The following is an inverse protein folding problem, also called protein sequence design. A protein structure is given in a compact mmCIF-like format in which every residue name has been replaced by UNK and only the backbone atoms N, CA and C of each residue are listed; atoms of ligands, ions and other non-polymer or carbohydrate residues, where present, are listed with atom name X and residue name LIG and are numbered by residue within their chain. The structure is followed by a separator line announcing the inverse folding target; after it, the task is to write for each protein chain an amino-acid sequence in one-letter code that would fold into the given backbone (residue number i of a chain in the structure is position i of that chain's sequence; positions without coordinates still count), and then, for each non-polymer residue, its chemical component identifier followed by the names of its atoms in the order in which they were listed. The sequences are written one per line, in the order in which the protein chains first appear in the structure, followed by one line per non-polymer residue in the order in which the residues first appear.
data_IF_190493219153
#
_entry.id   IF_190493219153
#
_cell.length_a   1.000
_cell.length_b   1.000
_cell.length_c   1.000
_cell.angle_alpha   90.00
_cell.angle_beta   90.00
_cell.angle_gamma   90.00
#
_symmetry.space_group_name_H-M   'P 1'
#
loop_
_entity.id
_entity.type
_entity.pdbx_description
1 polymer ?
#
# COMPACT_ATOMS: atom_id res chain seq x y z
N UNK A 1 54.26 -16.09 -13.02
CA UNK A 1 54.09 -14.71 -13.21
C UNK A 1 52.75 -14.43 -14.15
N UNK A 2 52.03 -13.88 -13.67
CA UNK A 2 50.62 -13.36 -14.49
C UNK A 2 50.78 -12.41 -15.72
N UNK A 3 50.46 -12.45 -17.00
CA UNK A 3 51.04 -11.70 -17.44
C UNK A 3 50.06 -10.58 -17.68
N UNK A 4 50.34 -9.31 -17.74
CA UNK A 4 49.69 -8.15 -17.96
C UNK A 4 48.06 -7.97 -18.95
N UNK A 5 48.40 -8.80 -19.64
CA UNK A 5 47.11 -9.07 -20.39
C UNK A 5 46.15 -10.13 -19.72
N UNK A 6 46.56 -10.78 -18.81
CA UNK A 6 45.43 -11.54 -18.10
C UNK A 6 44.44 -10.62 -17.22
N UNK A 7 45.69 -9.80 -16.20
CA UNK A 7 45.12 -8.92 -15.34
C UNK A 7 44.09 -7.94 -16.27
N UNK A 8 44.16 -7.27 -17.53
CA UNK A 8 43.50 -6.19 -18.23
C UNK A 8 42.13 -7.05 -18.15
N UNK A 9 42.19 -8.13 -18.84
CA UNK A 9 41.08 -8.90 -19.12
C UNK A 9 40.03 -9.68 -18.06
N UNK A 10 40.78 -9.77 -16.74
CA UNK A 10 39.93 -10.24 -15.17
C UNK A 10 39.18 -8.57 -14.95
N UNK A 11 39.74 -7.32 -14.81
CA UNK A 11 39.20 -6.55 -14.72
C UNK A 11 38.65 -6.07 -15.56
N UNK A 12 38.51 -6.11 -17.08
CA UNK A 12 37.44 -5.75 -17.57
C UNK A 12 36.58 -6.47 -17.55
N UNK A 13 36.53 -7.90 -17.21
CA UNK A 13 35.17 -8.67 -16.89
C UNK A 13 34.52 -8.61 -15.74
N UNK A 14 35.30 -7.97 -14.41
CA UNK A 14 34.95 -7.61 -13.02
C UNK A 14 34.07 -6.33 -13.54
N UNK A 15 34.58 -5.28 -14.05
CA UNK A 15 33.39 -4.48 -14.55
C UNK A 15 32.43 -4.24 -15.11
N UNK A 16 32.72 -5.14 -16.02
CA UNK A 16 30.87 -5.53 -16.70
C UNK A 16 30.14 -6.41 -15.87
N UNK A 17 30.69 -7.37 -15.26
CA UNK A 17 29.46 -7.52 -14.13
C UNK A 17 29.20 -7.10 -12.84
N UNK A 18 29.66 -6.12 -12.96
CA UNK A 18 29.84 -4.70 -11.50
C UNK A 18 28.60 -4.06 -12.63
N UNK A 19 28.39 -3.40 -13.68
CA UNK A 19 27.56 -2.40 -14.66
C UNK A 19 26.45 -3.39 -14.46
N UNK A 20 26.45 -4.85 -14.85
CA UNK A 20 25.03 -5.44 -15.02
C UNK A 20 24.22 -5.28 -13.99
N UNK A 21 24.68 -5.71 -12.06
CA UNK A 21 23.64 -5.43 -11.22
C UNK A 21 23.20 -4.01 -11.11
N UNK A 22 23.65 -3.29 -11.06
CA UNK A 22 22.81 -1.98 -11.41
C UNK A 22 21.33 -2.37 -12.00
N UNK A 23 21.55 -2.23 -13.45
CA UNK A 23 20.51 -2.07 -14.40
C UNK A 23 19.52 -3.32 -13.94
N UNK A 24 20.31 -4.59 -14.11
CA UNK A 24 18.85 -5.49 -13.61
C UNK A 24 17.99 -5.45 -12.40
N UNK A 25 18.60 -4.88 -11.21
CA UNK A 25 17.98 -4.69 -9.57
C UNK A 25 18.15 -3.06 -9.81
N UNK A 26 16.71 -2.77 -10.30
CA UNK A 26 16.50 -1.32 -9.74
C UNK A 26 15.86 -1.41 -8.02
N UNK A 27 16.65 -1.17 -7.40
CA UNK A 27 16.23 -1.24 -6.32
C UNK A 27 14.84 -0.20 -5.18
N UNK A 28 14.15 -1.33 -5.63
CA UNK A 28 12.68 -0.70 -5.89
C UNK A 28 11.73 -1.85 -6.84
N UNK A 29 12.09 -2.94 -7.21
CA UNK A 29 10.87 -3.76 -8.00
C UNK A 29 10.28 -4.58 -6.82
N UNK A 30 9.42 -3.89 -6.13
CA UNK A 30 7.84 -4.67 -5.75
C UNK A 30 7.98 -5.02 -4.29
N UNK A 31 7.60 -4.59 -3.76
CA UNK A 31 5.99 -4.23 -2.80
C UNK A 31 5.75 -2.62 -2.15
N UNK A 32 5.48 -1.96 -2.72
CA UNK A 32 5.07 -0.54 -2.16
C UNK A 32 3.53 -0.56 -2.01
N UNK A 33 2.80 -1.51 -2.19
CA UNK A 33 1.53 -1.65 -1.79
C UNK A 33 1.39 -1.24 -0.33
N UNK A 34 0.95 0.04 0.45
CA UNK A 34 0.98 0.45 0.94
C UNK A 34 -0.95 0.38 1.32
N UNK A 35 -0.72 -0.38 2.67
CA UNK A 35 -2.61 -0.83 2.87
C UNK A 35 -3.00 0.64 3.66
N UNK A 36 -4.57 0.50 3.26
CA UNK A 36 -4.89 1.42 4.63
C UNK A 36 -5.90 0.52 5.19
N UNK A 37 -5.91 0.93 6.53
CA UNK A 37 -7.26 0.43 7.20
C UNK A 37 -8.21 1.65 7.46
N UNK A 38 -9.08 1.39 7.50
CA UNK A 38 -10.56 2.65 8.05
C UNK A 38 -11.52 1.63 8.22
N UNK A 39 -11.75 2.32 9.68
CA UNK A 39 -12.44 1.87 10.80
C UNK A 39 -13.57 2.65 11.22
N UNK A 40 -14.40 1.77 11.10
CA UNK A 40 -15.46 2.10 12.07
C UNK A 40 -16.12 1.26 13.34
N UNK A 41 -16.89 2.49 14.53
CA UNK A 41 -17.20 2.04 15.52
C UNK A 41 -18.15 2.51 16.52
N UNK A 42 -19.12 1.88 17.08
CA UNK A 42 -20.13 2.57 17.53
C UNK A 42 -20.83 3.41 16.87
N UNK A 43 -21.52 2.99 15.64
CA UNK A 43 -22.06 3.99 14.55
C UNK A 43 -23.77 3.63 14.77
N UNK A 44 -23.94 2.81 15.94
CA UNK A 44 -25.43 2.80 16.57
C UNK A 44 -26.61 2.98 15.21
N UNK A 45 -26.49 2.66 14.23
CA UNK A 45 -27.66 2.66 13.51
C UNK A 45 -27.29 3.92 12.64
N UNK A 46 -26.74 5.08 13.29
CA UNK A 46 -26.52 6.36 12.65
C UNK A 46 -25.77 6.53 11.18
N UNK A 47 -26.19 5.61 10.14
CA UNK A 47 -25.94 5.38 8.76
C UNK A 47 -26.15 6.67 8.04
N UNK A 48 -27.33 7.62 8.12
CA UNK A 48 -27.71 8.22 7.45
C UNK A 48 -27.53 9.97 8.41
N UNK A 49 -27.14 11.50 7.79
CA UNK A 49 -27.68 12.32 8.28
C UNK A 49 -27.02 13.49 7.66
N UNK A 50 -27.75 14.16 7.67
CA UNK A 50 -27.49 15.70 6.84
C UNK A 50 -26.16 16.68 7.20
N UNK A 51 -25.97 16.49 8.28
CA UNK A 51 -24.78 16.75 9.38
C UNK A 51 -23.92 16.93 10.22
N UNK A 52 -23.39 15.35 9.40
CA UNK A 52 -22.61 14.49 10.39
C UNK A 52 -22.18 13.95 9.18
N UNK A 53 -20.36 13.41 9.43
CA UNK A 53 -19.89 12.22 8.64
C UNK A 53 -20.23 11.07 8.87
N UNK A 54 -21.32 10.28 7.60
CA UNK A 54 -22.42 9.47 7.62
C UNK A 54 -21.12 8.09 6.96
N UNK A 55 -22.17 7.40 6.72
CA UNK A 55 -21.36 5.95 5.51
C UNK A 55 -20.67 6.61 4.46
N UNK A 56 -21.58 7.38 3.96
CA UNK A 56 -21.11 8.19 2.32
C UNK A 56 -19.71 8.78 2.46
N UNK A 57 -19.31 9.04 3.25
CA UNK A 57 -18.06 10.08 3.30
C UNK A 57 -17.05 8.73 3.70
N UNK A 58 -17.49 7.05 4.40
CA UNK A 58 -16.57 6.08 5.04
C UNK A 58 -16.31 5.87 3.14
N UNK A 59 -17.36 5.70 2.77
CA UNK A 59 -17.20 5.41 0.98
C UNK A 59 -16.38 5.77 0.03
N UNK A 60 -16.66 7.33 0.21
CA UNK A 60 -15.83 7.94 -0.52
C UNK A 60 -14.31 8.27 0.23
N UNK A 61 -13.87 7.96 1.17
CA UNK A 61 -13.02 8.06 1.58
C UNK A 61 -12.37 6.83 1.05
N UNK A 62 -12.82 5.41 1.44
CA UNK A 62 -12.46 4.40 0.46
C UNK A 62 -12.13 4.28 -0.56
N UNK A 63 -12.80 4.73 -1.84
CA UNK A 63 -12.74 5.08 -3.12
C UNK A 63 -11.34 5.71 -3.26
N UNK A 64 -11.10 7.25 -2.85
CA UNK A 64 -9.35 8.12 -3.11
C UNK A 64 -8.46 7.68 -2.16
N UNK A 65 -8.41 6.28 -1.39
CA UNK A 65 -7.62 5.84 -0.80
C UNK A 65 -7.13 4.81 -1.50
N UNK A 66 -8.61 4.14 -2.43
CA UNK A 66 -7.91 2.96 -3.34
C UNK A 66 -7.50 3.04 -5.12
N UNK A 67 -7.14 4.31 -4.84
CA UNK A 67 -6.43 4.79 -6.03
C UNK A 67 -4.43 4.29 -6.18
N UNK A 68 -3.89 4.82 -5.11
CA UNK A 68 -2.98 4.63 -4.65
C UNK A 68 -2.41 2.98 -3.57
N UNK A 69 -3.78 2.15 -2.98
CA UNK A 69 -3.52 1.60 -1.96
C UNK A 69 -4.59 0.59 -2.03
N UNK A 70 -4.47 -0.72 -1.24
CA UNK A 70 -4.53 -1.55 -0.97
C UNK A 70 -5.28 -1.18 0.28
N UNK A 71 -6.74 -1.20 0.02
CA UNK A 71 -8.05 -0.28 1.24
C UNK A 71 -8.60 -1.38 2.06
N UNK A 72 -8.48 -1.85 3.39
CA UNK A 72 -9.47 -2.80 4.31
C UNK A 72 -10.73 -1.70 4.98
N UNK A 73 -12.00 -2.12 4.93
CA UNK A 73 -12.54 -1.55 5.82
C UNK A 73 -13.33 -2.56 7.06
N UNK A 74 -12.84 -1.94 7.97
CA UNK A 74 -13.64 -2.96 9.09
C UNK A 74 -14.31 -2.72 10.18
N UNK A 75 -15.37 -3.17 10.72
CA UNK A 75 -15.97 -2.45 11.82
C UNK A 75 -15.89 -3.05 13.07
N UNK A 76 -15.42 -2.27 14.03
CA UNK A 76 -15.53 -2.48 15.00
C UNK A 76 -16.48 -3.19 16.41
N UNK A 77 -17.95 -2.92 15.75
CA UNK A 77 -18.82 -3.30 16.66
C UNK A 77 -19.98 -2.00 17.01
N UNK A 78 -21.18 -2.38 17.70
CA UNK A 78 -21.76 -1.71 18.00
C UNK A 78 -22.35 -0.58 17.10
N UNK A 79 -22.68 -1.60 16.01
CA UNK A 79 -23.43 -0.99 14.65
C UNK A 79 -25.16 -1.13 14.69
N UNK A 80 -25.60 -1.58 15.29
CA UNK A 80 -26.84 -2.28 16.17
C UNK A 80 -27.55 -1.04 17.41
N UNK A 81 -29.19 -1.00 17.55
CA UNK A 81 -29.25 -0.58 18.54
C UNK A 81 -28.95 1.11 18.86
N UNK A 82 -29.50 2.16 18.02
CA UNK A 82 -29.22 3.46 18.89
C UNK A 82 -30.21 4.39 17.44
N UNK A 83 -30.70 3.98 16.67
CA UNK A 83 -32.06 4.91 15.68
C UNK A 83 -33.41 4.10 15.56
N UNK A 84 -33.89 4.93 15.29
CA UNK A 84 -35.87 3.99 15.25
C UNK A 84 -35.89 2.96 14.02
N UNK A 85 -34.67 2.97 13.01
CA UNK A 85 -34.56 2.15 11.99
C UNK A 85 -33.60 0.85 11.82
N UNK A 86 -33.06 0.43 13.47
CA UNK A 86 -31.97 -0.25 13.75
C UNK A 86 -32.74 -1.05 15.00
N UNK A 87 -32.85 -2.35 14.79
CA UNK A 87 -32.91 -2.90 16.36
C UNK A 87 -31.78 -3.62 17.20
#
# INVERSE_FOLDING_TARGET
MISRKVVVAVVAVALALCAVVVIVNPFGGGLNASFVIIHTNDTHCFYEGDDQLNFSTVAALREQYSEDNVVFTVDAGDFLQGTPTGP
#
